data_IF_073749709787
#
_entry.id   IF_073749709787
#
_cell.length_a   1.000
_cell.length_b   1.000
_cell.length_c   1.000
_cell.angle_alpha   90.00
_cell.angle_beta   90.00
_cell.angle_gamma   90.00
#
_symmetry.space_group_name_H-M   'P 1'
#
loop_
_entity.id
_entity.type
_entity.pdbx_description
1 polymer ?
#
# COMPACT_ATOMS: atom_id res chain seq x y z
N UNK A 1 -9.40 1.78 21.70
CA UNK A 1 -8.52 1.37 21.01
C UNK A 1 -7.48 1.28 21.51
N UNK A 2 -5.67 1.22 20.92
CA UNK A 2 -4.43 0.65 21.36
C UNK A 2 -4.34 2.84 21.48
N UNK A 3 -3.28 3.48 22.67
CA UNK A 3 -3.42 4.53 22.56
C UNK A 3 -2.98 5.65 21.12
N UNK A 4 -2.09 4.42 20.52
CA UNK A 4 -1.43 4.59 18.95
C UNK A 4 -2.26 5.15 17.71
N UNK A 5 -3.16 4.46 17.85
CA UNK A 5 -4.92 4.90 16.91
C UNK A 5 -5.89 5.75 17.42
N UNK A 6 -6.32 6.07 18.25
CA UNK A 6 -7.11 6.99 19.08
C UNK A 6 -6.75 8.32 18.17
N UNK A 7 -6.05 8.97 17.60
CA UNK A 7 -6.17 9.80 16.39
C UNK A 7 -6.54 9.89 15.43
N UNK A 8 -7.19 8.36 14.97
CA UNK A 8 -7.87 8.30 13.87
C UNK A 8 -9.52 8.33 14.02
N UNK A 9 -9.73 8.53 15.13
CA UNK A 9 -11.39 8.82 15.59
C UNK A 9 -11.86 9.97 15.12
N UNK A 10 -11.04 10.98 14.57
CA UNK A 10 -11.06 12.20 13.95
C UNK A 10 -11.59 11.91 12.66
N UNK A 11 -11.69 10.56 11.74
CA UNK A 11 -12.21 10.71 10.81
C UNK A 11 -13.53 10.32 10.83
N UNK A 12 -14.17 10.53 12.19
CA UNK A 12 -15.42 9.68 12.04
C UNK A 12 -15.72 8.30 12.07
N UNK A 13 -17.28 8.34 12.41
CA UNK A 13 -17.65 7.25 12.44
C UNK A 13 -17.69 6.28 11.31
N UNK A 14 -17.91 6.41 10.15
CA UNK A 14 -17.89 6.03 8.76
C UNK A 14 -16.53 5.08 8.39
N UNK A 15 -15.94 5.72 8.68
CA UNK A 15 -14.37 4.92 8.61
C UNK A 15 -13.91 3.67 9.93
N UNK A 16 -14.43 4.51 11.39
CA UNK A 16 -14.18 3.14 12.56
C UNK A 16 -14.93 2.31 12.19
N UNK A 17 -16.08 2.09 11.76
CA UNK A 17 -16.53 0.91 11.09
C UNK A 17 -16.09 0.23 10.48
N UNK A 18 -15.04 0.41 9.46
CA UNK A 18 -14.49 -0.46 8.52
C UNK A 18 -12.75 -0.64 9.73
N UNK A 19 -12.30 0.10 10.15
CA UNK A 19 -11.45 0.09 11.08
C UNK A 19 -11.35 -1.81 12.03
N UNK A 20 -10.84 -2.62 10.97
CA UNK A 20 -10.67 -3.58 12.15
C UNK A 20 -9.57 -3.67 13.20
N UNK A 21 -9.32 -4.35 14.53
CA UNK A 21 -8.47 -4.78 15.40
C UNK A 21 -8.67 -6.06 15.79
N UNK A 22 -7.49 -7.04 14.97
CA UNK A 22 -7.46 -8.56 15.65
C UNK A 22 -5.98 -8.39 16.18
N UNK A 23 -6.06 -9.18 17.20
CA UNK A 23 -4.94 -9.69 18.16
C UNK A 23 -4.94 -11.13 18.50
N UNK A 24 -4.01 -11.72 17.72
CA UNK A 24 -3.65 -13.44 17.44
C UNK A 24 -1.91 -13.03 18.71
N UNK A 25 -2.13 -14.54 19.11
CA UNK A 25 -1.04 -15.24 20.32
C UNK A 25 0.13 -15.65 19.06
N UNK A 26 1.11 -14.75 19.30
CA UNK A 26 2.11 -15.26 17.74
C UNK A 26 3.24 -14.46 17.90
N UNK A 27 4.37 -15.19 18.09
CA UNK A 27 5.94 -14.31 18.36
C UNK A 27 6.14 -13.38 17.25
N UNK A 28 5.79 -13.29 16.55
CA UNK A 28 6.15 -12.11 14.74
C UNK A 28 5.42 -11.58 15.85
N UNK A 29 4.44 -11.55 16.17
CA UNK A 29 3.23 -10.79 16.56
C UNK A 29 3.68 -9.23 17.69
N UNK A 30 4.12 -10.17 18.30
CA UNK A 30 5.25 -9.45 19.84
C UNK A 30 6.17 -8.34 19.12
N UNK A 31 6.99 -8.42 17.76
CA UNK A 31 7.34 -7.73 17.47
C UNK A 31 7.06 -6.72 16.23
N UNK A 32 6.09 -6.76 15.60
CA UNK A 32 6.05 -6.27 14.80
C UNK A 32 3.91 -6.59 14.27
N UNK A 33 3.63 -5.62 14.14
CA UNK A 33 2.42 -4.94 13.80
C UNK A 33 2.32 -4.85 12.30
N UNK A 34 0.85 -5.96 11.95
CA UNK A 34 0.90 -5.55 10.43
C UNK A 34 -0.58 -5.00 9.89
N UNK A 35 -0.65 -3.64 9.08
CA UNK A 35 -1.61 -3.18 9.36
C UNK A 35 -2.06 -3.91 7.64
N UNK A 36 -3.15 -4.24 7.50
CA UNK A 36 -3.45 -4.63 5.77
C UNK A 36 -4.66 -3.13 5.45
N UNK A 37 -4.10 -2.77 4.35
CA UNK A 37 -4.90 -1.86 3.53
C UNK A 37 -5.83 -2.16 3.04
N UNK A 38 -7.31 -1.89 2.85
CA UNK A 38 -8.27 -2.14 1.72
C UNK A 38 -7.68 -2.05 0.13
N UNK A 39 -7.82 -2.80 -1.06
CA UNK A 39 -7.12 -2.72 -2.14
C UNK A 39 -7.22 -1.27 -3.06
N UNK A 40 -6.15 -1.15 -3.83
CA UNK A 40 -5.76 0.05 -4.43
C UNK A 40 -7.07 0.15 -5.50
N UNK A 41 -8.02 0.13 -6.13
CA UNK A 41 -9.39 0.37 -6.90
C UNK A 41 -9.31 1.34 -7.83
N UNK A 42 -8.94 1.17 -8.93
CA UNK A 42 -8.99 2.12 -10.40
C UNK A 42 -9.94 2.46 -10.78
N UNK A 43 -11.39 1.97 -10.54
CA UNK A 43 -12.51 2.43 -10.88
C UNK A 43 -13.03 3.31 -9.67
N UNK A 44 -13.15 4.42 -10.47
CA UNK A 44 -13.52 5.78 -9.76
C UNK A 44 -15.31 5.86 -9.25
N UNK A 45 -15.99 4.87 -9.66
CA UNK A 45 -17.40 4.58 -9.20
C UNK A 45 -17.25 4.12 -7.74
N UNK A 46 -16.44 3.11 -7.06
CA UNK A 46 -15.94 2.21 -5.91
C UNK A 46 -15.22 2.89 -5.28
N UNK A 47 -14.40 4.50 -5.42
CA UNK A 47 -14.00 5.60 -5.11
C UNK A 47 -14.82 6.09 -3.87
N UNK A 48 -16.24 6.38 -3.81
CA UNK A 48 -16.93 6.86 -2.60
C UNK A 48 -16.75 5.82 -1.51
N UNK A 49 -15.73 5.76 -0.90
CA UNK A 49 -15.69 5.67 0.37
C UNK A 49 -16.08 5.69 1.68
N UNK A 50 -16.45 6.88 1.25
CA UNK A 50 -17.61 7.66 2.56
C UNK A 50 -16.81 8.65 4.21
N UNK A 51 -15.25 7.97 3.59
CA UNK A 51 -14.04 8.90 4.17
C UNK A 51 -12.98 9.25 3.31
N UNK A 52 -11.86 10.36 4.02
CA UNK A 52 -11.18 10.91 3.22
C UNK A 52 -9.57 9.62 3.44
N UNK A 53 -9.80 8.75 2.19
CA UNK A 53 -8.68 7.59 2.33
C UNK A 53 -7.82 8.08 2.17
N UNK A 54 -7.21 9.06 1.38
CA UNK A 54 -5.56 9.65 0.88
C UNK A 54 -5.07 10.25 2.50
N UNK A 55 -5.53 10.93 3.40
CA UNK A 55 -5.33 11.28 4.81
C UNK A 55 -5.57 10.23 5.86
N UNK A 56 -6.12 9.05 5.45
CA UNK A 56 -5.83 8.43 6.77
C UNK A 56 -4.41 7.58 6.12
N UNK A 57 -4.55 6.75 4.69
CA UNK A 57 -3.58 6.77 4.02
C UNK A 57 -2.00 7.01 4.61
N UNK A 58 -1.70 8.51 4.24
CA UNK A 58 -0.83 9.18 4.82
C UNK A 58 -1.02 9.22 6.64
N UNK A 59 -1.29 8.85 7.23
CA UNK A 59 -1.41 8.83 8.27
C UNK A 59 -0.49 7.84 8.86
N UNK A 60 -0.89 6.79 8.01
CA UNK A 60 -0.17 5.14 8.34
C UNK A 60 1.10 5.44 7.73
N UNK A 61 1.16 5.61 6.65
CA UNK A 61 2.68 6.12 5.58
C UNK A 61 3.55 6.41 6.98
N UNK A 62 3.15 7.88 7.12
CA UNK A 62 3.96 8.78 8.05
C UNK A 62 4.52 7.48 9.33
N UNK A 63 3.73 6.75 9.98
CA UNK A 63 3.72 5.95 11.04
C UNK A 63 4.37 4.53 10.87
N UNK A 64 4.55 4.03 9.43
CA UNK A 64 5.10 3.24 9.35
C UNK A 64 6.47 2.75 9.20
N UNK A 65 7.34 1.78 9.77
CA UNK A 65 8.52 1.18 9.95
C UNK A 65 8.72 0.87 8.21
N UNK A 66 7.85 0.20 7.38
CA UNK A 66 7.96 -0.52 6.10
C UNK A 66 7.30 -0.58 5.34
N UNK A 67 6.82 -0.46 4.13
CA UNK A 67 5.62 -0.15 3.61
C UNK A 67 5.98 -1.41 2.29
N UNK A 68 5.17 -2.10 2.42
CA UNK A 68 5.20 -3.20 1.74
C UNK A 68 4.08 -2.61 -0.25
N UNK A 69 4.56 -2.66 -1.58
CA UNK A 69 3.72 -2.29 -2.20
C UNK A 69 3.51 -3.79 -2.89
N UNK A 70 2.24 -4.34 -3.45
CA UNK A 70 2.55 -6.12 -3.86
C UNK A 70 1.73 -5.94 -5.09
N UNK A 71 2.38 -6.45 -6.22
CA UNK A 71 1.68 -6.49 -7.83
C UNK A 71 1.89 -7.77 -8.09
N UNK A 72 0.73 -8.09 -8.72
CA UNK A 72 0.06 -9.38 -9.42
C UNK A 72 0.97 -9.12 -11.15
N UNK A 73 1.83 -10.20 -11.36
CA UNK A 73 1.63 -10.44 -12.78
C UNK A 73 0.75 -10.07 -13.88
N UNK A 74 -0.41 -10.40 -13.70
CA UNK A 74 -1.59 -10.76 -13.99
C UNK A 74 -2.43 -9.14 -14.00
N UNK A 75 -1.84 -7.84 -13.29
CA UNK A 75 -2.88 -6.97 -13.03
C UNK A 75 -1.65 -6.38 -12.89
N UNK A 76 -0.65 -5.79 -13.60
CA UNK A 76 0.38 -4.70 -13.69
C UNK A 76 -0.24 -2.97 -13.76
N UNK A 77 -1.86 -2.56 -14.14
CA UNK A 77 -2.33 -1.38 -14.26
C UNK A 77 -1.86 -0.48 -13.02
N UNK A 78 -0.96 0.66 -13.57
CA UNK A 78 -0.78 1.48 -12.58
C UNK A 78 -1.59 2.78 -13.14
N UNK A 79 -2.52 2.92 -12.39
CA UNK A 79 -3.31 4.08 -12.84
C UNK A 79 -3.66 4.99 -11.73
N UNK A 80 -4.70 6.10 -11.29
CA UNK A 80 -4.57 7.15 -10.56
C UNK A 80 -4.36 6.79 -9.41
N UNK A 81 -5.26 5.87 -8.94
CA UNK A 81 -5.27 6.04 -7.28
C UNK A 81 -3.53 5.09 -6.65
N UNK A 82 -3.10 4.48 -7.31
CA UNK A 82 -1.71 4.56 -6.83
C UNK A 82 -1.00 5.01 -7.11
N UNK A 83 -0.30 6.61 -7.90
CA UNK A 83 0.08 7.72 -8.55
C UNK A 83 -0.29 8.28 -7.34
N UNK A 84 -1.29 8.47 -6.81
CA UNK A 84 -1.74 9.07 -5.65
C UNK A 84 -0.77 8.68 -4.44
N UNK A 85 -1.21 7.28 -4.14
CA UNK A 85 0.11 6.90 -2.92
C UNK A 85 1.26 6.85 -3.50
N UNK A 86 1.86 7.09 -4.27
CA UNK A 86 2.99 7.01 -4.50
C UNK A 86 3.50 8.54 -4.46
N UNK A 87 2.49 9.60 -4.46
CA UNK A 87 2.76 11.26 -4.30
C UNK A 87 2.90 11.07 -2.47
N UNK A 88 1.45 10.59 -1.62
CA UNK A 88 2.34 10.61 -0.62
C UNK A 88 3.53 9.35 0.24
N UNK A 89 3.79 8.82 -0.02
CA UNK A 89 5.37 8.03 -0.01
C UNK A 89 6.18 9.06 -0.25
N UNK A 90 6.26 9.91 -1.14
CA UNK A 90 7.05 10.74 -1.03
C UNK A 90 7.61 11.62 0.38
N UNK A 91 9.14 11.66 0.56
CA UNK A 91 9.92 11.72 1.42
C UNK A 91 9.79 10.64 2.14
N UNK A 92 9.59 9.34 2.17
CA UNK A 92 9.43 7.80 2.58
C UNK A 92 9.98 6.88 1.78
N UNK A 93 10.59 7.03 0.41
CA UNK A 93 10.99 6.27 -0.41
C UNK A 93 11.32 4.75 0.66
N UNK A 94 12.76 5.58 1.52
CA UNK A 94 13.88 4.42 1.84
C UNK A 94 12.63 3.25 2.76
N UNK A 95 11.65 3.35 3.30
CA UNK A 95 10.85 2.62 3.46
C UNK A 95 9.71 1.70 2.79
N UNK A 96 10.06 1.99 1.15
CA UNK A 96 9.09 0.99 0.56
C UNK A 96 9.95 -0.03 0.15
N UNK A 97 9.28 -1.43 -0.31
CA UNK A 97 9.44 -2.50 -0.69
C UNK A 97 8.60 -2.57 -1.83
N UNK A 98 8.78 -3.50 -2.61
CA UNK A 98 8.02 -3.66 -4.16
C UNK A 98 8.05 -5.56 -4.40
N UNK A 99 6.99 -5.57 -3.67
CA UNK A 99 7.35 -7.45 -4.00
C UNK A 99 6.08 -7.33 -5.40
N UNK A 100 6.58 -8.44 -6.38
CA UNK A 100 6.26 -8.85 -7.69
C UNK A 100 5.38 -10.48 -6.89
N UNK A 101 4.50 -10.70 -6.66
CA UNK A 101 3.49 -11.83 -5.78
C UNK A 101 2.73 -12.54 -7.19
N UNK A 102 3.19 -13.92 -7.07
CA UNK A 102 2.57 -14.61 -7.84
C UNK A 102 3.29 -15.02 -9.16
N UNK A 103 4.80 -14.65 -8.98
CA UNK A 103 6.27 -14.70 -9.89
C UNK A 103 6.07 -16.18 -10.87
N UNK A 104 5.76 -17.17 -9.98
CA UNK A 104 5.69 -18.43 -10.77
C UNK A 104 4.34 -18.62 -11.49
N UNK A 105 3.33 -17.90 -11.50
CA UNK A 105 2.24 -18.20 -12.27
C UNK A 105 2.58 -17.54 -14.25
N UNK A 106 4.02 -17.01 -14.22
CA UNK A 106 3.99 -17.00 -15.36
C UNK A 106 5.31 -17.33 -16.12
N UNK A 107 6.05 -16.97 -17.22
CA UNK A 107 7.25 -18.02 -17.62
C UNK A 107 8.32 -16.94 -17.41
N UNK A 108 9.56 -17.50 -17.26
CA UNK A 108 10.78 -16.86 -17.07
C UNK A 108 11.00 -15.36 -18.22
N UNK A 109 10.43 -16.09 -19.51
CA UNK A 109 10.49 -14.71 -20.64
C UNK A 109 9.45 -14.15 -20.24
N UNK A 110 8.41 -14.40 -19.64
CA UNK A 110 7.17 -12.98 -19.26
C UNK A 110 7.43 -12.23 -18.12
N UNK A 111 8.30 -13.11 -16.90
CA UNK A 111 8.58 -12.53 -15.62
C UNK A 111 9.34 -11.13 -16.17
N UNK A 112 10.67 -11.32 -16.80
CA UNK A 112 11.42 -10.19 -17.59
C UNK A 112 10.67 -9.05 -18.43
N UNK A 113 9.56 -9.29 -18.76
CA UNK A 113 8.79 -8.11 -19.62
C UNK A 113 7.94 -7.45 -18.39
N UNK A 114 7.62 -8.54 -17.16
CA UNK A 114 6.76 -7.76 -16.23
C UNK A 114 7.36 -6.92 -15.42
N UNK A 115 8.61 -7.63 -15.73
CA UNK A 115 9.64 -6.57 -14.55
C UNK A 115 10.25 -5.11 -15.13
N UNK A 116 10.18 -5.68 -16.55
CA UNK A 116 10.43 -3.74 -17.19
C UNK A 116 9.14 -3.07 -17.37
N UNK A 117 8.49 -3.74 -17.59
CA UNK A 117 6.89 -2.81 -17.52
C UNK A 117 6.86 -2.43 -15.89
N UNK A 118 6.90 -3.14 -15.21
CA UNK A 118 6.52 -2.33 -13.54
C UNK A 118 7.69 -1.19 -13.90
N UNK A 119 8.96 -1.75 -13.67
CA UNK A 119 9.79 -0.54 -13.46
C UNK A 119 9.88 0.42 -14.34
N UNK A 120 9.11 0.69 -15.45
CA UNK A 120 9.24 1.60 -16.31
C UNK A 120 7.96 2.71 -15.99
N UNK A 121 6.93 1.90 -15.30
CA UNK A 121 5.46 2.37 -14.60
C UNK A 121 5.57 3.63 -13.48
N UNK A 122 6.89 2.85 -12.34
CA UNK A 122 7.06 3.35 -11.45
C UNK A 122 8.26 4.42 -11.34
N UNK A 123 8.80 4.41 -12.64
CA UNK A 123 10.11 5.24 -12.91
C UNK A 123 9.77 6.71 -12.19
N UNK A 124 8.63 7.46 -13.32
CA UNK A 124 8.29 8.58 -12.75
C UNK A 124 8.19 8.68 -11.20
N UNK A 125 7.52 7.99 -10.65
CA UNK A 125 6.84 7.75 -9.27
C UNK A 125 8.06 7.53 -8.21
N UNK A 126 9.00 7.22 -8.25
CA UNK A 126 9.93 6.32 -7.41
C UNK A 126 11.07 7.73 -8.19
N UNK A 127 11.41 8.85 -6.73
CA UNK A 127 12.35 9.44 -7.10
C UNK A 127 13.49 9.08 -6.33
N UNK A 128 14.48 8.13 -6.31
CA UNK A 128 15.13 7.38 -5.64
C UNK A 128 16.89 7.39 -6.22
N UNK A 129 17.70 7.77 -6.30
CA UNK A 129 18.68 7.92 -6.92
C UNK A 129 19.76 6.62 -6.86
N UNK A 130 19.17 5.86 -5.75
CA UNK A 130 20.20 4.62 -5.59
C UNK A 130 19.36 3.07 -5.51
N UNK A 131 20.17 2.28 -6.36
CA UNK A 131 19.86 0.89 -6.41
C UNK A 131 19.67 0.02 -5.46
#
# INVERSE_FOLDING_TARGET
>A
MEKSYSSLEKYGQNFLERLKSYRIPNDILKLVNFVDTPGVIENRKQQERGYPFGNICRWFIDRSDLIILVFDPAKLDVGTELEQLFKQMKGSEAKVRIVLNKADSVTSQELLRVYGSLYWSLSPLINVTEP
#
